data_IF_013261323419
#
_entry.id   IF_013261323419
#
_cell.length_a   1.000
_cell.length_b   1.000
_cell.length_c   1.000
_cell.angle_alpha   90.00
_cell.angle_beta   90.00
_cell.angle_gamma   90.00
#
_symmetry.space_group_name_H-M   'P 1'
#
loop_
_entity.id
_entity.type
_entity.pdbx_description
1 polymer ?
#
# COMPACT_ATOMS: atom_id res chain seq x y z
N UNK A 1 -1.81 -3.91 -0.27
CA UNK A 1 -1.88 -3.92 1.47
C UNK A 1 -1.92 -5.39 2.02
N UNK A 2 -0.43 -5.65 2.96
CA UNK A 2 -0.41 -7.08 3.15
C UNK A 2 -1.02 -6.86 4.87
N UNK A 3 -1.70 -7.68 5.39
CA UNK A 3 -2.18 -7.39 6.86
C UNK A 3 -1.45 -6.94 8.02
N UNK A 4 -0.08 -7.72 7.55
CA UNK A 4 0.58 -7.16 8.90
C UNK A 4 0.64 -6.16 8.95
N UNK A 5 0.51 -4.71 7.95
CA UNK A 5 -0.17 -3.51 7.90
C UNK A 5 -0.89 -3.12 9.04
N UNK A 6 -2.07 -3.90 8.85
CA UNK A 6 -2.89 -3.81 9.33
C UNK A 6 -3.09 -3.89 11.00
N UNK A 7 -2.62 -4.88 10.96
CA UNK A 7 -2.28 -5.29 12.93
C UNK A 7 -1.27 -4.62 13.51
N UNK A 8 0.08 -3.85 12.89
CA UNK A 8 0.91 -3.06 13.50
C UNK A 8 0.64 -1.79 13.15
N UNK A 9 -0.58 -1.05 12.92
CA UNK A 9 -1.24 0.32 12.59
C UNK A 9 -2.55 0.33 13.70
N UNK A 10 -3.22 -1.18 13.84
CA UNK A 10 -3.98 -1.30 15.15
C UNK A 10 -3.26 -1.43 16.37
N UNK A 11 -2.43 -2.00 16.93
CA UNK A 11 -1.87 -1.82 17.93
C UNK A 11 -1.16 -0.92 18.28
N UNK A 12 -0.56 -0.17 17.58
CA UNK A 12 0.29 1.38 17.34
C UNK A 12 -0.97 2.08 17.40
N UNK A 13 -2.23 2.19 17.45
CA UNK A 13 -3.09 2.83 17.34
C UNK A 13 -3.73 3.36 18.48
N UNK A 14 -4.05 1.93 19.12
CA UNK A 14 -4.76 1.60 20.41
C UNK A 14 -4.07 1.81 21.91
N UNK A 15 -2.36 1.93 21.31
CA UNK A 15 -1.59 2.04 22.65
C UNK A 15 -1.12 3.58 22.47
N UNK A 16 -1.52 4.80 21.55
CA UNK A 16 -1.64 5.89 21.45
C UNK A 16 -2.76 6.91 21.97
N UNK A 17 -2.33 7.81 22.73
CA UNK A 17 -3.31 8.59 23.73
C UNK A 17 -3.31 10.10 22.22
N UNK A 18 -4.54 10.78 22.66
CA UNK A 18 -4.97 12.02 22.01
C UNK A 18 -5.23 11.30 20.58
N UNK A 19 -5.34 10.39 19.67
CA UNK A 19 -5.78 10.26 18.49
C UNK A 19 -7.64 9.85 18.35
N UNK A 20 -8.27 10.43 19.41
CA UNK A 20 -9.81 10.00 19.29
C UNK A 20 -10.51 10.56 18.39
N UNK A 21 -11.43 10.10 17.84
CA UNK A 21 -12.13 10.45 16.51
C UNK A 21 -11.21 10.97 15.25
N UNK A 22 -10.09 10.71 15.22
CA UNK A 22 -9.17 10.41 14.13
C UNK A 22 -9.25 9.55 13.22
N UNK A 23 -9.30 10.03 12.23
CA UNK A 23 -9.06 8.82 10.88
C UNK A 23 -7.67 8.73 10.24
N UNK A 24 -7.23 7.67 9.96
CA UNK A 24 -5.92 7.49 9.11
C UNK A 24 -6.18 6.84 8.19
N UNK A 25 -5.56 7.14 6.83
CA UNK A 25 -5.15 5.89 5.76
C UNK A 25 -3.72 5.16 6.21
N UNK A 26 -4.33 4.08 6.35
CA UNK A 26 -2.87 2.54 6.63
C UNK A 26 -3.18 1.60 4.78
N UNK A 27 -1.48 1.73 4.55
CA UNK A 27 -0.91 1.53 3.35
C UNK A 27 0.32 0.98 3.52
N UNK A 28 1.37 0.55 2.65
CA UNK A 28 2.13 0.16 2.69
C UNK A 28 3.26 1.82 2.25
N UNK A 29 4.34 2.10 1.76
CA UNK A 29 5.06 3.19 1.13
C UNK A 29 5.31 3.55 -0.46
N UNK A 30 5.15 2.11 -0.70
CA UNK A 30 5.29 2.25 -2.47
C UNK A 30 4.05 1.87 -3.62
N UNK A 31 3.16 2.73 -3.62
CA UNK A 31 2.06 2.18 -4.15
C UNK A 31 2.85 1.14 -5.61
N UNK A 32 1.81 0.41 -6.19
CA UNK A 32 1.95 -0.22 -7.11
C UNK A 32 0.96 -0.34 -8.62
N UNK A 33 1.36 -0.14 -9.39
CA UNK A 33 -0.01 -0.42 -10.49
C UNK A 33 -0.20 -1.79 -10.67
N UNK A 34 -1.43 -1.58 -11.75
CA UNK A 34 -1.85 -3.06 -11.80
C UNK A 34 -1.32 -3.42 -12.89
N UNK A 35 -0.58 -2.97 -14.01
CA UNK A 35 0.55 -3.36 -14.70
C UNK A 35 1.37 -4.47 -13.94
N UNK A 36 2.86 -3.70 -13.45
CA UNK A 36 3.49 -4.30 -12.76
C UNK A 36 2.89 -5.56 -11.57
N UNK A 37 1.56 -5.32 -10.78
CA UNK A 37 1.36 -6.24 -10.51
C UNK A 37 0.89 -7.60 -11.42
N UNK A 38 0.45 -7.55 -12.66
CA UNK A 38 0.07 -8.92 -13.20
C UNK A 38 1.48 -9.42 -13.98
N UNK A 39 2.23 -8.43 -14.34
CA UNK A 39 3.44 -8.68 -14.85
C UNK A 39 4.43 -9.52 -13.83
N UNK A 40 4.34 -9.19 -12.52
CA UNK A 40 4.64 -10.10 -11.33
C UNK A 40 4.53 -11.40 -11.61
N UNK A 41 3.24 -12.05 -11.53
CA UNK A 41 2.29 -12.75 -12.09
C UNK A 41 2.89 -13.90 -13.48
N UNK A 42 3.64 -13.21 -14.54
CA UNK A 42 3.64 -13.25 -15.73
C UNK A 42 2.42 -13.04 -17.06
N UNK A 43 1.50 -12.02 -15.99
CA UNK A 43 -0.06 -12.70 -16.77
C UNK A 43 0.04 -11.01 -17.52
N UNK A 44 0.79 -10.29 -17.90
CA UNK A 44 0.70 -8.80 -18.47
C UNK A 44 -0.10 -8.52 -19.71
N UNK A 45 1.17 -9.86 -20.86
CA UNK A 45 0.26 -9.58 -21.87
C UNK A 45 -1.07 -10.50 -21.82
N UNK A 46 -1.66 -10.89 -21.50
CA UNK A 46 -2.69 -12.37 -21.47
C UNK A 46 -4.48 -10.33 -20.83
N UNK A 47 -3.46 -9.65 -19.99
CA UNK A 47 -4.43 -9.02 -19.35
C UNK A 47 -4.52 -7.53 -19.90
N UNK A 48 -3.44 -7.15 -20.51
CA UNK A 48 -3.22 -5.70 -20.75
C UNK A 48 -3.34 -5.36 -22.47
N UNK A 49 -3.65 -4.62 -22.78
CA UNK A 49 -3.24 -4.30 -24.59
C UNK A 49 -1.92 -4.06 -24.96
N UNK A 50 -1.89 -4.52 -25.87
CA UNK A 50 -0.27 -3.90 -26.71
C UNK A 50 0.07 -2.57 -26.42
N UNK A 51 -1.42 -1.84 -26.71
CA UNK A 51 -1.64 -0.12 -27.51
C UNK A 51 -1.66 0.41 -25.80
N UNK A 52 -0.89 1.55 -24.83
CA UNK A 52 -1.76 2.02 -23.90
C UNK A 52 -2.39 2.86 -24.24
N UNK A 53 -3.24 3.25 -23.26
CA UNK A 53 -3.86 4.33 -23.55
C UNK A 53 -4.00 5.23 -21.81
N UNK A 54 -4.44 6.89 -22.35
CA UNK A 54 -4.06 7.71 -21.21
C UNK A 54 -4.48 7.20 -20.06
N UNK A 55 -4.07 6.99 -18.80
CA UNK A 55 -4.87 7.33 -17.27
C UNK A 55 -5.98 7.67 -17.30
N UNK A 56 -6.88 7.77 -17.15
CA UNK A 56 -8.05 8.59 -16.76
C UNK A 56 -8.01 9.54 -15.54
N UNK A 57 -7.54 9.19 -14.49
CA UNK A 57 -6.22 9.49 -13.39
C UNK A 57 -5.66 8.65 -13.07
N UNK A 58 -4.05 9.18 -12.87
CA UNK A 58 -3.08 8.81 -12.42
C UNK A 58 -2.57 8.70 -11.06
N UNK A 59 -3.50 9.36 -10.55
CA UNK A 59 -3.64 9.13 -8.76
C UNK A 59 -4.74 8.25 -8.11
N UNK A 60 -5.39 8.13 -9.04
CA UNK A 60 -6.71 7.15 -8.63
C UNK A 60 -6.22 5.68 -7.78
N UNK A 61 -7.08 5.19 -6.87
CA UNK A 61 -6.42 4.60 -5.85
C UNK A 61 -4.91 4.71 -4.58
N UNK A 62 -4.50 6.04 -5.02
CA UNK A 62 -2.84 6.60 -4.41
C UNK A 62 -3.42 7.13 -2.86
N UNK A 63 -3.16 6.34 -1.78
CA UNK A 63 -3.67 7.07 -0.24
C UNK A 63 -2.49 7.68 0.04
N UNK A 64 -2.51 9.09 0.56
CA UNK A 64 -1.81 9.97 1.33
C UNK A 64 -1.64 8.93 3.15
N UNK A 65 -0.54 8.65 3.38
CA UNK A 65 0.22 7.83 4.28
C UNK A 65 0.80 8.99 5.40
N UNK A 66 0.56 10.37 4.92
CA UNK A 66 1.70 11.02 5.60
C UNK A 66 0.64 11.11 7.19
N UNK A 67 -0.10 11.62 7.10
CA UNK A 67 -0.62 12.13 8.67
C UNK A 67 -0.84 11.22 9.75
N UNK A 68 -0.56 9.45 9.30
CA UNK A 68 -0.36 8.85 9.87
C UNK A 68 1.18 8.69 10.39
N UNK A 69 2.04 8.70 9.25
CA UNK A 69 3.49 8.74 9.47
C UNK A 69 3.55 9.76 10.60
N UNK A 70 3.65 11.04 10.25
CA UNK A 70 3.71 12.54 11.45
C UNK A 70 2.96 12.27 12.77
N UNK A 71 1.96 11.55 12.80
CA UNK A 71 1.15 11.63 14.08
C UNK A 71 1.98 10.41 15.51
N UNK A 72 1.78 9.28 14.50
CA UNK A 72 2.21 8.15 15.47
C UNK A 72 3.67 7.82 15.00
N UNK A 73 4.67 8.15 14.27
CA UNK A 73 5.90 7.42 13.68
C UNK A 73 6.40 6.52 13.02
N UNK A 74 4.50 5.86 12.39
CA UNK A 74 4.02 4.53 11.85
C UNK A 74 5.36 4.18 10.84
N UNK A 75 5.53 2.91 10.29
CA UNK A 75 6.50 2.54 10.02
C UNK A 75 6.38 1.34 9.39
N UNK A 76 5.70 0.64 7.85
CA UNK A 76 5.12 -0.31 7.73
C UNK A 76 6.08 -1.29 7.63
N UNK A 77 6.27 -2.87 8.48
CA UNK A 77 6.82 -4.16 8.42
C UNK A 77 7.34 -4.13 7.09
N UNK A 78 6.70 -4.27 6.14
CA UNK A 78 6.93 -4.54 4.93
C UNK A 78 5.95 -3.54 4.17
N UNK A 79 7.65 -2.65 3.29
CA UNK A 79 7.22 -1.19 2.58
C UNK A 79 6.77 -1.45 1.47
N UNK A 80 6.74 -2.21 0.71
CA UNK A 80 6.18 -2.46 -0.88
C UNK A 80 5.78 -3.85 -0.51
N UNK A 81 4.73 -3.92 -1.85
CA UNK A 81 3.93 -5.43 -2.58
C UNK A 81 6.14 -6.15 -2.97
N UNK A 82 6.62 -5.33 -3.48
CA UNK A 82 8.24 -5.83 -3.54
C UNK A 82 8.96 -6.71 -2.53
N UNK A 83 8.83 -6.23 -1.56
CA UNK A 83 9.42 -6.63 -0.19
C UNK A 83 8.55 -8.04 0.30
N UNK A 84 7.37 -7.71 0.15
CA UNK A 84 6.49 -8.81 0.14
C UNK A 84 6.67 -9.90 -0.33
N UNK A 85 6.86 -9.86 -1.70
CA UNK A 85 6.81 -11.13 -2.63
C UNK A 85 8.55 -11.38 -2.37
N UNK A 86 9.96 -10.73 -1.87
CA UNK A 86 11.01 -11.33 -1.63
C UNK A 86 11.25 -11.71 -0.57
N UNK A 87 10.07 -12.08 0.37
CA UNK A 87 10.53 -12.29 1.71
C UNK A 87 9.48 -13.40 1.52
N UNK A 88 8.90 -13.70 0.41
CA UNK A 88 7.51 -14.76 0.34
C UNK A 88 6.82 -15.02 0.98
N UNK A 89 6.20 -13.79 1.09
CA UNK A 89 4.89 -13.32 2.18
C UNK A 89 3.86 -12.93 1.46
N UNK A 90 3.18 -13.65 0.13
CA UNK A 90 2.37 -12.68 -0.42
C UNK A 90 1.06 -13.32 0.09
#
# INVERSE_FOLDING_TARGET
MHHLYVEQALLLLLNLQGLDGETFNVADDAPITLYELADSFGSAADTFDAEETPLKDPFEGILDVSKLRKRTGFRPLVPSYYVARDLDIL
#
